data_IF_308930601945
#
_entry.id   IF_308930601945
#
_cell.length_a   1.000
_cell.length_b   1.000
_cell.length_c   1.000
_cell.angle_alpha   90.00
_cell.angle_beta   90.00
_cell.angle_gamma   90.00
#
_symmetry.space_group_name_H-M   'P 1'
#
loop_
_entity.id
_entity.type
_entity.pdbx_description
1 polymer ?
#
# COMPACT_ATOMS: atom_id res chain seq x y z
N UNK A 1 1.13 -2.41 27.17
CA UNK A 1 1.52 -3.55 26.82
C UNK A 1 1.60 -4.15 25.97
N UNK A 2 2.05 -5.45 25.47
CA UNK A 2 1.97 -6.52 23.85
C UNK A 2 1.11 -7.55 24.42
N UNK A 3 -0.01 -7.31 23.88
CA UNK A 3 -1.33 -8.24 23.80
C UNK A 3 -0.84 -9.73 24.44
N UNK A 4 -1.47 -10.51 25.21
CA UNK A 4 -1.39 -11.97 24.67
C UNK A 4 -2.21 -12.89 24.04
N UNK A 5 -1.33 -13.68 23.24
CA UNK A 5 -2.18 -14.12 22.30
C UNK A 5 -1.92 -15.65 22.08
N UNK A 6 -3.13 -16.27 21.85
CA UNK A 6 -3.22 -17.23 22.06
C UNK A 6 -3.70 -17.92 20.60
N UNK A 7 -3.36 -19.18 20.12
CA UNK A 7 -3.31 -20.01 18.83
C UNK A 7 -4.11 -20.96 18.93
N UNK A 8 -5.22 -21.47 17.74
CA UNK A 8 -5.22 -22.62 17.65
C UNK A 8 -4.71 -22.91 15.71
N UNK A 9 -3.78 -23.90 16.05
CA UNK A 9 -3.54 -24.48 15.10
C UNK A 9 -3.45 -25.75 13.68
N UNK A 10 -3.90 -25.90 13.11
CA UNK A 10 -4.33 -26.61 12.56
C UNK A 10 -3.28 -27.59 10.91
N UNK A 11 -2.91 -28.55 11.08
CA UNK A 11 -2.06 -28.94 10.52
C UNK A 11 -2.16 -29.78 8.75
N UNK A 12 -1.89 -29.31 7.85
CA UNK A 12 -1.77 -30.24 6.71
C UNK A 12 -1.41 -31.68 7.13
N UNK A 13 -0.81 -31.96 7.13
CA UNK A 13 -0.18 -33.14 7.58
C UNK A 13 -0.03 -33.63 9.20
N UNK A 14 -0.43 -34.88 9.27
CA UNK A 14 -0.49 -35.27 10.61
C UNK A 14 1.39 -35.13 11.15
N UNK A 15 1.50 -34.47 12.58
CA UNK A 15 2.68 -34.54 13.00
C UNK A 15 2.30 -35.94 14.35
N UNK A 16 3.70 -36.46 14.37
CA UNK A 16 4.31 -37.43 15.68
C UNK A 16 4.38 -36.65 16.65
N UNK A 17 4.42 -37.01 17.98
CA UNK A 17 3.75 -36.38 19.66
C UNK A 17 6.13 -35.79 19.30
N UNK A 18 7.18 -36.54 18.97
CA UNK A 18 8.23 -36.75 19.17
C UNK A 18 8.67 -35.84 17.78
N UNK A 19 7.91 -35.58 17.06
CA UNK A 19 8.41 -34.52 16.65
C UNK A 19 8.37 -33.25 16.42
N UNK A 20 6.79 -33.18 17.07
CA UNK A 20 6.20 -31.67 18.00
C UNK A 20 7.19 -31.49 19.02
N UNK A 21 7.36 -32.02 20.16
CA UNK A 21 8.72 -32.38 20.97
C UNK A 21 9.62 -31.78 20.52
N UNK A 22 10.50 -32.46 19.31
CA UNK A 22 12.05 -31.68 18.85
C UNK A 22 11.59 -30.59 18.37
N UNK A 23 10.29 -30.02 17.54
CA UNK A 23 10.53 -28.53 17.22
C UNK A 23 10.10 -27.57 18.54
N UNK A 24 9.06 -27.63 19.53
CA UNK A 24 8.87 -26.24 20.53
C UNK A 24 9.44 -26.94 21.68
N UNK A 25 10.18 -28.05 21.96
CA UNK A 25 11.38 -28.25 23.08
C UNK A 25 10.21 -27.98 24.69
N UNK A 26 9.74 -28.20 24.61
CA UNK A 26 8.91 -28.33 25.80
C UNK A 26 9.01 -29.42 26.74
N UNK A 27 8.55 -28.92 27.94
CA UNK A 27 8.59 -30.35 29.09
C UNK A 27 6.95 -30.63 29.34
N UNK A 28 6.77 -31.54 29.34
CA UNK A 28 5.31 -32.25 29.54
C UNK A 28 5.04 -31.66 31.55
N UNK A 29 4.05 -31.20 30.94
CA UNK A 29 3.27 -30.81 32.54
C UNK A 29 2.69 -32.08 33.59
N UNK A 30 3.06 -32.63 34.25
CA UNK A 30 2.60 -33.86 34.67
C UNK A 30 1.02 -33.84 35.81
N UNK A 31 1.04 -32.09 36.27
CA UNK A 31 0.23 -32.05 37.43
C UNK A 31 -1.36 -31.99 36.34
N UNK A 32 -1.15 -31.83 35.50
CA UNK A 32 -2.60 -31.60 34.49
C UNK A 32 -3.69 -32.64 33.89
N UNK A 33 -4.44 -32.39 33.83
CA UNK A 33 -5.45 -33.83 33.11
C UNK A 33 -4.98 -33.56 31.51
N UNK A 34 -4.68 -32.17 30.75
CA UNK A 34 -4.59 -32.27 29.55
C UNK A 34 -3.47 -32.54 29.12
N UNK A 35 -3.07 -33.18 28.01
CA UNK A 35 -1.93 -33.11 27.96
C UNK A 35 -0.97 -31.67 27.66
N UNK A 36 0.05 -30.90 28.32
CA UNK A 36 0.02 -30.05 28.13
C UNK A 36 1.86 -30.04 28.13
N UNK A 37 2.83 -29.49 27.09
CA UNK A 37 3.53 -28.94 27.32
C UNK A 37 4.37 -27.59 27.42
N UNK A 38 5.27 -26.89 28.49
CA UNK A 38 5.57 -25.66 28.48
C UNK A 38 6.78 -25.51 28.22
N UNK A 39 7.03 -24.56 27.09
CA UNK A 39 8.67 -24.29 26.94
C UNK A 39 8.70 -22.91 27.60
N UNK A 40 9.83 -22.07 27.50
CA UNK A 40 9.86 -21.03 28.01
C UNK A 40 9.61 -19.91 27.90
N UNK A 41 8.19 -19.75 26.78
CA UNK A 41 7.96 -18.79 26.70
C UNK A 41 5.27 -18.80 26.46
N UNK A 42 5.57 -20.19 25.46
CA UNK A 42 4.17 -20.53 25.40
C UNK A 42 3.91 -22.09 26.23
N UNK A 43 2.87 -22.11 26.16
CA UNK A 43 2.49 -23.77 26.77
C UNK A 43 1.62 -24.02 25.36
N UNK A 44 1.51 -25.19 24.99
CA UNK A 44 1.53 -26.14 24.07
C UNK A 44 0.27 -27.38 24.72
N UNK A 45 -1.16 -27.17 24.28
CA UNK A 45 -2.30 -28.50 24.17
C UNK A 45 -1.79 -28.94 22.86
N UNK A 46 -1.73 -30.35 23.25
CA UNK A 46 -1.98 -31.34 21.78
C UNK A 46 -3.38 -31.82 21.93
N UNK A 47 -4.18 -30.87 20.96
CA UNK A 47 -5.79 -32.08 20.57
C UNK A 47 -5.75 -33.19 19.97
N UNK A 48 -4.69 -32.81 18.90
CA UNK A 48 -4.90 -34.46 18.05
C UNK A 48 -3.77 -34.50 16.75
N UNK A 49 -3.27 -35.44 16.43
CA UNK A 49 -2.40 -35.45 15.11
C UNK A 49 -2.14 -34.74 14.25
N UNK A 50 -3.30 -33.68 14.30
CA UNK A 50 -3.03 -32.47 13.19
C UNK A 50 -3.26 -31.01 14.05
N UNK A 51 -3.71 -31.20 15.21
CA UNK A 51 -4.72 -29.84 15.84
C UNK A 51 -3.85 -29.89 16.81
N UNK A 52 -2.99 -28.21 17.61
CA UNK A 52 -2.85 -28.27 18.79
C UNK A 52 -2.79 -26.54 18.93
N UNK A 53 -3.19 -26.20 20.24
CA UNK A 53 -3.11 -24.88 20.55
C UNK A 53 -2.18 -24.66 21.67
N UNK A 54 -1.73 -23.30 21.61
CA UNK A 54 -0.42 -22.65 21.97
C UNK A 54 -1.04 -21.18 22.54
N UNK A 55 -0.67 -21.02 24.47
CA UNK A 55 -0.80 -19.84 25.00
C UNK A 55 0.06 -19.40 25.09
N UNK A 56 0.18 -18.31 26.11
CA UNK A 56 1.41 -17.98 27.05
C UNK A 56 1.54 -18.66 28.22
N UNK A 57 3.39 -18.78 28.68
CA UNK A 57 3.09 -19.74 29.76
C UNK A 57 2.17 -19.37 30.78
N UNK A 58 2.02 -18.23 31.24
CA UNK A 58 1.21 -17.32 31.88
C UNK A 58 -0.46 -17.91 32.39
N UNK A 59 -0.83 -18.71 31.23
CA UNK A 59 -2.30 -18.60 30.79
C UNK A 59 -1.97 -20.66 30.30
N UNK A 60 -1.09 -21.11 31.49
CA UNK A 60 -1.33 -22.80 30.62
C UNK A 60 -2.50 -23.51 31.80
N UNK A 61 -3.45 -22.85 32.98
CA UNK A 61 -4.60 -23.25 33.47
C UNK A 61 -5.70 -23.02 32.00
N UNK A 62 -5.89 -21.72 32.21
CA UNK A 62 -7.01 -21.88 31.44
C UNK A 62 -6.66 -22.33 29.69
N UNK A 63 -5.40 -22.66 29.15
CA UNK A 63 -5.69 -23.18 28.16
C UNK A 63 -6.09 -24.83 28.72
N UNK A 64 -5.88 -25.51 29.42
CA UNK A 64 -6.49 -27.01 30.03
C UNK A 64 -7.94 -26.67 30.37
N UNK A 65 -8.56 -25.26 30.99
CA UNK A 65 -9.86 -25.47 30.89
C UNK A 65 -10.86 -25.15 29.70
N UNK A 66 -10.52 -24.26 28.46
CA UNK A 66 -10.72 -24.72 27.22
C UNK A 66 -10.67 -25.56 26.81
N UNK A 67 -10.61 -27.06 26.92
CA UNK A 67 -10.32 -28.50 26.62
C UNK A 67 -11.93 -28.85 26.65
N UNK A 68 -12.85 -28.45 28.02
CA UNK A 68 -13.82 -28.79 28.52
C UNK A 68 -14.79 -27.64 28.49
N UNK A 69 -14.33 -26.57 28.58
CA UNK A 69 -14.66 -25.32 28.48
C UNK A 69 -14.84 -24.37 27.50
N UNK A 70 -15.62 -24.69 26.51
CA UNK A 70 -15.07 -23.81 25.41
C UNK A 70 -15.93 -22.13 25.04
N UNK A 71 -14.81 -21.62 24.90
CA UNK A 71 -15.50 -20.01 25.01
C UNK A 71 -16.37 -20.19 24.42
N UNK A 72 -17.63 -19.87 24.24
CA UNK A 72 -18.83 -19.83 23.21
C UNK A 72 -18.58 -18.63 22.55
N UNK A 73 -19.00 -18.25 21.09
CA UNK A 73 -18.58 -17.15 20.51
C UNK A 73 -20.25 -16.32 20.94
N UNK A 74 -20.39 -14.78 20.73
CA UNK A 74 -21.36 -13.76 21.11
C UNK A 74 -22.46 -14.20 20.19
N UNK A 75 -23.79 -14.21 20.89
CA UNK A 75 -24.75 -14.57 19.85
C UNK A 75 -24.82 -13.77 19.04
N UNK A 76 -24.15 -12.57 18.33
CA UNK A 76 -24.61 -11.27 17.34
C UNK A 76 -23.19 -11.90 16.66
N UNK A 77 -22.12 -12.90 16.96
CA UNK A 77 -21.08 -13.36 16.62
C UNK A 77 -21.62 -14.45 15.68
N UNK A 78 -22.57 -15.52 16.35
CA UNK A 78 -22.92 -17.10 15.82
C UNK A 78 -23.25 -16.62 14.27
N UNK A 79 -24.53 -15.76 13.80
CA UNK A 79 -24.18 -16.35 12.39
C UNK A 79 -23.36 -15.77 11.07
N UNK A 80 -22.56 -14.93 11.58
CA UNK A 80 -21.21 -14.63 10.86
C UNK A 80 -19.95 -15.68 10.83
N UNK A 81 -19.83 -16.57 11.72
CA UNK A 81 -19.13 -17.70 11.99
C UNK A 81 -19.95 -18.57 10.75
N UNK A 82 -21.28 -18.88 11.00
CA UNK A 82 -21.98 -20.26 10.54
C UNK A 82 -21.74 -19.82 8.40
N UNK A 83 -21.72 -18.35 8.26
CA UNK A 83 -21.48 -17.85 6.95
C UNK A 83 -20.05 -17.78 6.59
N UNK A 84 -19.16 -17.95 7.61
CA UNK A 84 -17.60 -17.83 7.42
C UNK A 84 -17.51 -18.73 6.58
N UNK A 85 -16.09 -18.66 5.68
CA UNK A 85 -15.57 -19.64 5.05
C UNK A 85 -14.39 -20.20 5.32
N UNK A 86 -13.90 -21.94 6.14
CA UNK A 86 -12.45 -21.65 6.54
C UNK A 86 -11.42 -22.01 5.09
N UNK A 87 -11.67 -21.90 3.95
CA UNK A 87 -11.13 -22.19 2.53
C UNK A 87 -10.67 -20.86 2.43
N UNK A 88 -10.89 -20.03 2.40
CA UNK A 88 -10.35 -18.31 2.99
C UNK A 88 -8.87 -17.84 3.08
N UNK A 89 -8.54 -17.55 2.55
CA UNK A 89 -6.74 -17.29 3.00
C UNK A 89 -6.44 -16.56 4.39
N UNK A 90 -7.57 -15.65 4.34
CA UNK A 90 -7.88 -14.69 5.84
C UNK A 90 -9.43 -14.87 6.44
N UNK A 91 -9.42 -14.87 7.38
CA UNK A 91 -10.76 -14.14 7.61
C UNK A 91 -10.59 -14.01 9.30
N UNK A 92 -11.12 -12.35 9.34
CA UNK A 92 -11.01 -11.76 11.13
C UNK A 92 -12.49 -11.58 10.89
N UNK A 93 -12.88 -11.98 12.68
CA UNK A 93 -14.42 -12.35 12.95
C UNK A 93 -14.10 -10.92 14.33
N UNK A 94 -15.28 -9.85 14.67
CA UNK A 94 -14.66 -9.31 15.77
C UNK A 94 -16.39 -8.29 16.06
N UNK A 95 -16.37 -8.35 17.82
CA UNK A 95 -17.49 -7.16 17.90
C UNK A 95 -16.89 -6.23 17.99
N UNK A 96 -17.71 -4.89 16.97
CA UNK A 96 -17.31 -3.68 17.18
C UNK A 96 -17.81 -2.91 18.97
N UNK A 97 -18.49 -3.37 19.77
CA UNK A 97 -18.69 -2.42 20.92
C UNK A 97 -17.51 -3.40 21.66
N UNK A 98 -16.89 -4.61 21.65
CA UNK A 98 -15.61 -4.94 22.48
C UNK A 98 -14.82 -4.83 22.06
N UNK A 99 -14.38 -4.49 21.16
CA UNK A 99 -13.68 -3.50 20.09
C UNK A 99 -13.29 -2.34 20.76
N UNK A 100 -14.17 -1.10 21.13
CA UNK A 100 -14.44 0.05 21.50
C UNK A 100 -14.40 0.13 23.05
N UNK A 101 -14.32 -1.03 23.70
CA UNK A 101 -15.04 -0.89 25.33
C UNK A 101 -13.06 -1.18 25.66
N UNK A 102 -12.78 -2.55 25.02
CA UNK A 102 -11.02 -2.72 25.41
C UNK A 102 -10.06 -2.03 24.67
N UNK A 103 -10.47 -0.75 23.63
CA UNK A 103 -9.17 -0.75 22.90
C UNK A 103 -7.69 -0.53 23.38
N UNK A 104 -7.84 -0.28 24.93
CA UNK A 104 -6.62 0.13 25.28
C UNK A 104 -6.31 -0.79 25.21
N UNK A 105 -6.50 -2.01 26.35
CA UNK A 105 -5.92 -3.33 26.20
C UNK A 105 -5.36 -4.42 24.64
N UNK A 106 -6.43 -4.05 24.02
CA UNK A 106 -6.39 -4.45 22.43
C UNK A 106 -4.93 -3.53 21.79
N UNK A 107 -5.00 -2.67 21.60
CA UNK A 107 -4.17 -2.01 20.74
C UNK A 107 -2.91 -0.64 21.31
N UNK A 108 -1.81 -1.16 20.74
CA UNK A 108 -0.95 -0.17 21.27
C UNK A 108 -1.35 1.33 21.16
N UNK A 109 -0.83 2.50 22.18
CA UNK A 109 -1.13 3.63 21.60
C UNK A 109 -1.53 4.41 20.75
N UNK A 110 -0.35 4.30 19.84
CA UNK A 110 -0.53 4.60 18.03
C UNK A 110 -1.27 4.41 17.02
N UNK A 111 -2.01 2.94 17.72
CA UNK A 111 -2.91 2.53 16.63
C UNK A 111 -4.77 3.04 17.31
N UNK A 112 -4.54 3.37 18.24
CA UNK A 112 -5.98 3.31 19.26
C UNK A 112 -6.76 4.37 18.49
N UNK A 113 -6.31 5.68 17.79
CA UNK A 113 -7.01 6.92 16.96
C UNK A 113 -7.16 6.01 16.12
N UNK A 114 -6.49 5.52 15.54
CA UNK A 114 -7.11 4.97 14.32
C UNK A 114 -8.16 3.92 13.90
N UNK A 115 -8.14 2.78 15.52
CA UNK A 115 -9.34 2.31 15.90
C UNK A 115 -10.66 2.96 16.56
N UNK A 116 -10.45 4.32 16.78
CA UNK A 116 -11.35 5.07 16.91
C UNK A 116 -11.89 5.69 15.66
N UNK A 117 -11.62 5.91 14.73
CA UNK A 117 -11.76 6.55 13.61
C UNK A 117 -12.45 5.35 12.91
N UNK A 118 -11.95 4.24 13.22
CA UNK A 118 -12.25 3.58 12.42
C UNK A 118 -14.03 2.66 12.62
N UNK A 119 -14.82 2.64 14.02
CA UNK A 119 -15.18 2.27 14.83
C UNK A 119 -16.24 3.27 14.53
N UNK A 120 -15.77 4.64 14.76
CA UNK A 120 -16.85 5.89 14.12
C UNK A 120 -17.46 5.60 12.92
N UNK A 121 -16.06 5.37 11.75
CA UNK A 121 -16.76 5.16 10.56
C UNK A 121 -17.69 3.86 10.35
N UNK A 122 -17.51 2.83 11.20
CA UNK A 122 -18.31 1.84 10.97
C UNK A 122 -19.82 1.62 11.33
N UNK A 123 -20.02 2.89 12.34
CA UNK A 123 -21.24 3.49 13.04
C UNK A 123 -21.81 2.65 13.50
N UNK A 124 -23.16 2.96 14.43
CA UNK A 124 -23.23 2.35 15.90
C UNK A 124 -24.73 1.65 15.56
N UNK A 125 -24.92 1.22 13.78
CA UNK A 125 -25.69 0.47 13.51
C UNK A 125 -25.51 -0.77 13.38
N UNK A 126 -23.87 -1.09 13.37
CA UNK A 126 -23.06 -2.34 13.52
C UNK A 126 -23.13 -3.02 14.46
N UNK A 127 -23.09 -4.58 14.65
CA UNK A 127 -22.49 -4.76 16.16
C UNK A 127 -21.17 -5.75 15.55
N UNK A 128 -21.22 -6.81 15.08
CA UNK A 128 -20.56 -7.70 14.57
C UNK A 128 -19.73 -7.55 12.86
N UNK A 129 -18.67 -7.55 12.74
CA UNK A 129 -18.42 -7.79 11.17
C UNK A 129 -17.28 -9.05 11.32
N UNK A 130 -17.04 -9.74 10.22
CA UNK A 130 -16.49 -10.67 9.63
C UNK A 130 -16.01 -10.23 8.27
N UNK A 131 -14.45 -10.22 7.97
CA UNK A 131 -13.66 -9.87 6.78
C UNK A 131 -13.06 -10.72 6.27
N UNK A 132 -13.18 -11.16 5.02
CA UNK A 132 -12.32 -12.19 4.56
C UNK A 132 -12.06 -12.55 3.09
N UNK A 133 -10.98 -12.94 3.08
CA UNK A 133 -10.00 -12.47 1.58
C UNK A 133 -9.79 -14.29 1.11
N UNK A 134 -10.11 -14.07 -0.30
CA UNK A 134 -9.17 -14.82 -1.09
C UNK A 134 -8.39 -14.33 -2.28
N UNK A 135 -7.37 -14.75 -2.45
CA UNK A 135 -6.10 -14.11 -2.91
C UNK A 135 -6.20 -14.31 -4.68
N UNK A 136 -6.31 -16.04 -4.95
CA UNK A 136 -6.50 -16.24 -6.07
C UNK A 136 -7.53 -17.18 -6.84
N UNK A 137 -8.25 -17.14 -8.10
CA UNK A 137 -7.52 -17.16 -8.79
C UNK A 137 -7.48 -15.60 -9.12
N UNK A 138 -8.78 -15.10 -8.74
CA UNK A 138 -8.90 -13.29 -8.35
C UNK A 138 -9.32 -12.63 -7.14
N UNK A 139 -8.50 -11.54 -7.11
CA UNK A 139 -8.88 -11.36 -5.54
C UNK A 139 -10.23 -10.67 -5.45
N UNK A 140 -10.85 -11.65 -4.00
CA UNK A 140 -12.18 -11.48 -3.56
C UNK A 140 -12.10 -11.47 -2.49
N UNK A 141 -13.09 -10.25 -2.28
CA UNK A 141 -13.47 -9.90 -0.68
C UNK A 141 -14.52 -10.08 -0.10
N UNK A 142 -14.78 -10.31 1.09
CA UNK A 142 -15.80 -10.32 1.75
C UNK A 142 -16.19 -9.85 3.03
N UNK A 143 -17.07 -8.90 3.05
CA UNK A 143 -17.65 -8.50 4.56
C UNK A 143 -18.77 -8.32 4.71
N UNK A 144 -18.89 -9.32 5.93
CA UNK A 144 -20.33 -9.93 6.40
C UNK A 144 -20.45 -8.74 8.10
N UNK A 145 -21.69 -8.14 7.76
CA UNK A 145 -21.58 -7.12 8.61
C UNK A 145 -23.32 -7.68 9.32
N UNK A 146 -23.22 -7.86 11.06
CA UNK A 146 -24.31 -8.39 11.99
C UNK A 146 -24.95 -6.58 12.39
N UNK A 147 -25.99 -6.51 12.03
CA UNK A 147 -26.96 -4.87 13.02
C UNK A 147 -26.95 -5.09 14.64
N UNK A 148 -26.54 -4.25 15.30
CA UNK A 148 -26.94 -4.35 16.74
C UNK A 148 -28.65 -4.18 16.92
N UNK A 149 -28.96 -4.22 18.01
CA UNK A 149 -30.87 -4.38 18.55
C UNK A 149 -31.71 -3.40 18.23
N UNK A 150 -30.92 -1.98 17.87
CA UNK A 150 -31.76 -0.91 17.77
C UNK A 150 -31.73 -0.45 16.34
N UNK A 151 -30.96 -1.30 14.72
CA UNK A 151 -31.05 -1.36 13.38
C UNK A 151 -32.03 -2.69 13.47
N UNK A 152 -31.76 -2.55 11.69
CA UNK A 152 -32.35 -3.43 10.44
C UNK A 152 -30.87 -3.71 9.58
N UNK A 153 -31.30 -4.72 9.44
CA UNK A 153 -30.00 -5.63 8.36
C UNK A 153 -29.82 -4.56 7.24
N UNK A 154 -31.53 -4.27 6.69
CA UNK A 154 -31.28 -3.14 5.68
C UNK A 154 -30.40 -2.05 5.81
N UNK A 155 -30.58 -1.17 7.25
CA UNK A 155 -30.34 -0.38 7.33
C UNK A 155 -28.77 -0.17 7.18
N UNK A 156 -28.19 -1.51 7.80
CA UNK A 156 -26.76 -1.56 8.37
C UNK A 156 -26.04 -1.49 6.70
N UNK A 157 -26.87 -2.43 5.41
CA UNK A 157 -26.59 -3.09 3.86
C UNK A 157 -26.49 -1.13 3.31
N UNK A 158 -27.76 -0.36 3.65
CA UNK A 158 -27.22 1.20 2.81
C UNK A 158 -26.17 2.24 3.58
N UNK A 159 -26.07 1.91 4.98
CA UNK A 159 -25.16 2.59 5.93
C UNK A 159 -23.21 2.08 5.19
N UNK A 160 -23.12 0.62 5.23
CA UNK A 160 -22.10 0.01 4.53
C UNK A 160 -21.89 0.84 3.47
N UNK A 161 -22.53 0.51 2.22
CA UNK A 161 -22.45 1.10 0.73
C UNK A 161 -22.27 2.48 0.70
N UNK A 162 -23.20 3.43 1.35
CA UNK A 162 -22.84 4.59 1.46
C UNK A 162 -21.61 4.78 1.98
N UNK A 163 -20.89 4.67 3.46
CA UNK A 163 -19.80 4.72 3.71
C UNK A 163 -18.78 4.07 2.60
N UNK A 164 -18.95 2.73 2.13
CA UNK A 164 -17.69 2.79 1.04
C UNK A 164 -17.91 3.35 -0.39
N UNK A 165 -19.04 4.23 -0.77
CA UNK A 165 -18.96 4.78 -1.96
C UNK A 165 -18.16 6.16 -1.85
N UNK A 166 -18.37 6.51 -0.88
CA UNK A 166 -18.11 7.78 -0.15
C UNK A 166 -15.84 7.85 0.52
N UNK A 167 -15.72 6.62 0.74
CA UNK A 167 -14.03 6.00 0.97
C UNK A 167 -12.97 7.03 -0.07
N UNK A 168 -13.18 6.90 -0.94
CA UNK A 168 -12.25 6.76 -1.91
C UNK A 168 -12.02 8.98 -2.07
N UNK A 169 -13.02 9.37 -1.87
CA UNK A 169 -13.30 10.96 -1.61
C UNK A 169 -12.79 11.38 -0.74
N UNK A 170 -13.00 10.93 0.51
CA UNK A 170 -12.32 10.87 2.04
C UNK A 170 -10.93 10.74 1.93
N UNK A 171 -10.47 9.69 1.22
CA UNK A 171 -9.39 9.51 1.05
C UNK A 171 -8.55 10.26 0.58
N UNK A 172 -9.07 10.81 -0.75
CA UNK A 172 -8.11 11.62 -1.53
C UNK A 172 -7.72 12.85 -0.99
N UNK A 173 -8.93 13.56 -0.45
CA UNK A 173 -8.61 15.01 0.71
C UNK A 173 -7.34 14.36 1.77
N UNK A 174 -7.36 13.58 2.38
CA UNK A 174 -5.91 12.91 3.23
C UNK A 174 -4.67 12.53 2.56
N UNK A 175 -4.93 12.25 1.27
CA UNK A 175 -3.80 12.01 -0.09
C UNK A 175 -3.11 13.13 -0.22
N UNK A 176 -4.34 14.52 -0.79
CA UNK A 176 -3.84 15.61 -1.45
C UNK A 176 -2.80 16.02 -0.27
N UNK A 177 -3.19 16.01 1.06
CA UNK A 177 -2.10 16.64 1.87
C UNK A 177 -0.58 16.25 2.18
N UNK A 178 -0.66 14.83 1.70
CA UNK A 178 0.99 14.42 2.16
C UNK A 178 2.13 14.63 1.36
N UNK A 179 3.27 14.06 1.75
CA UNK A 179 4.27 14.50 0.89
C UNK A 179 5.31 13.19 1.25
N UNK A 180 5.07 12.99 -0.01
CA UNK A 180 5.84 11.15 0.33
C UNK A 180 7.46 11.69 -0.68
N UNK A 181 8.36 11.14 0.15
CA UNK A 181 10.04 11.54 0.00
C UNK A 181 10.17 10.85 -1.41
N UNK A 182 9.88 9.63 -1.85
CA UNK A 182 9.71 8.66 -3.22
C UNK A 182 9.09 8.83 -3.96
N UNK A 183 8.91 9.16 -5.60
CA UNK A 183 8.29 8.86 -6.41
C UNK A 183 7.24 7.40 -6.53
N UNK A 184 8.28 6.83 -5.94
CA UNK A 184 7.10 5.15 -5.83
C UNK A 184 6.46 5.74 -5.43
N UNK A 185 6.57 6.26 -3.86
CA UNK A 185 6.00 6.32 -3.02
C UNK A 185 4.73 7.13 -3.10
N UNK A 186 5.00 7.96 -3.82
CA UNK A 186 4.08 9.10 -4.39
C UNK A 186 2.84 9.15 -5.29
N UNK A 187 3.78 7.98 -6.41
CA UNK A 187 2.87 7.47 -7.47
C UNK A 187 1.63 6.39 -6.75
N UNK A 188 2.57 5.42 -5.82
CA UNK A 188 1.10 4.86 -4.88
C UNK A 188 0.14 5.17 -4.19
N UNK A 189 0.53 6.22 -3.05
CA UNK A 189 -0.30 6.98 -2.56
C UNK A 189 -1.21 7.95 -3.23
N UNK A 190 -0.58 8.32 -4.63
CA UNK A 190 -1.76 8.75 -5.46
C UNK A 190 -2.65 8.24 -6.16
N UNK A 191 -2.67 7.21 -6.71
CA UNK A 191 -2.96 6.10 -7.33
C UNK A 191 -4.32 5.43 -6.10
N UNK A 192 -4.11 5.33 -4.88
CA UNK A 192 -4.84 4.68 -3.57
C UNK A 192 -6.20 4.88 -4.03
N UNK A 193 -6.65 6.39 -3.96
CA UNK A 193 -7.93 6.67 -3.84
C UNK A 193 -8.95 5.96 -4.88
N UNK A 194 -8.36 6.02 -6.39
CA UNK A 194 -8.47 5.81 -7.44
C UNK A 194 -8.49 4.43 -7.49
N UNK A 195 -8.24 3.14 -6.45
CA UNK A 195 -7.81 1.66 -6.21
C UNK A 195 -9.05 1.42 -5.38
N UNK A 196 -9.42 2.21 -4.38
CA UNK A 196 -10.72 2.33 -3.53
C UNK A 196 -11.91 2.70 -4.69
N UNK A 197 -11.54 3.69 -5.50
CA UNK A 197 -12.93 3.90 -6.15
C UNK A 197 -12.95 1.85 -7.07
N UNK A 198 -12.17 2.11 -7.46
CA UNK A 198 -11.99 0.63 -8.36
C UNK A 198 -12.84 -0.85 -7.58
N UNK A 199 -12.29 -0.61 -5.91
CA UNK A 199 -12.74 -1.63 -5.02
C UNK A 199 -14.72 -1.21 -4.96
N UNK A 200 -14.99 -0.01 -4.64
CA UNK A 200 -16.49 0.57 -4.56
C UNK A 200 -17.02 -0.14 -5.72
N UNK A 201 -16.65 0.16 -6.89
CA UNK A 201 -17.32 0.00 -8.37
C UNK A 201 -17.52 -1.62 -8.55
N UNK A 202 -16.43 -2.74 -7.88
CA UNK A 202 -15.81 -3.87 -7.87
C UNK A 202 -17.02 -4.72 -6.73
N UNK A 203 -17.49 -3.77 -6.20
CA UNK A 203 -18.37 -4.22 -4.69
C UNK A 203 -19.49 -4.35 -4.82
N UNK A 204 -19.87 -5.47 -4.82
CA UNK A 204 -22.07 -5.71 -4.44
C UNK A 204 -22.44 -5.99 -2.78
N UNK A 205 -23.61 -5.32 -3.11
CA UNK A 205 -24.24 -5.40 -1.47
C UNK A 205 -25.41 -6.00 -1.58
N UNK A 206 -25.43 -7.00 -0.63
CA UNK A 206 -26.67 -7.78 -0.53
C UNK A 206 -27.57 -8.13 1.11
N UNK A 207 -28.36 -8.33 0.99
CA UNK A 207 -29.49 -8.66 2.26
C UNK A 207 -29.12 -9.96 2.43
N UNK A 208 -28.73 -10.44 3.55
CA UNK A 208 -29.27 -11.46 3.98
C UNK A 208 -29.81 -12.05 5.19
N UNK A 209 -30.46 -12.93 5.53
CA UNK A 209 -31.55 -13.11 6.62
C UNK A 209 -31.09 -12.54 8.19
N UNK A 210 -29.29 -12.70 8.14
CA UNK A 210 -29.25 -12.32 9.52
C UNK A 210 -28.02 -10.94 9.46
N UNK A 211 -27.32 -10.71 8.20
CA UNK A 211 -26.25 -10.02 7.96
C UNK A 211 -26.65 -9.14 7.00
N UNK A 212 -26.07 -8.23 6.72
CA UNK A 212 -25.73 -7.29 5.07
C UNK A 212 -24.24 -8.03 4.66
N UNK A 213 -24.25 -8.23 3.53
CA UNK A 213 -22.99 -9.43 2.48
C UNK A 213 -22.35 -8.03 1.34
N UNK A 214 -21.17 -7.51 1.80
CA UNK A 214 -20.55 -6.78 0.75
C UNK A 214 -19.31 -8.06 -0.14
N UNK A 215 -19.33 -8.09 -1.20
CA UNK A 215 -18.56 -8.84 -1.65
C UNK A 215 -18.22 -8.16 -2.76
N UNK A 216 -16.68 -7.89 -2.93
CA UNK A 216 -15.73 -7.51 -4.31
C UNK A 216 -15.00 -8.23 -4.73
N UNK A 217 -15.06 -8.62 -6.03
CA UNK A 217 -14.43 -8.83 -6.86
C UNK A 217 -13.53 -8.55 -7.86
N UNK A 218 -12.20 -8.38 -7.85
CA UNK A 218 -11.28 -7.68 -8.51
C UNK A 218 -9.81 -8.64 -9.61
N UNK A 219 -9.39 -8.40 -10.16
CA UNK A 219 -8.66 -8.81 -10.87
C UNK A 219 -7.44 -9.08 -9.74
N UNK A 220 -6.68 -10.27 -9.90
CA UNK A 220 -5.60 -10.87 -8.91
C UNK A 220 -4.49 -9.92 -8.50
N UNK A 221 -3.86 -8.88 -9.58
CA UNK A 221 -2.78 -8.13 -8.95
C UNK A 221 -2.92 -6.47 -8.32
N UNK A 222 -4.67 -6.81 -8.00
CA UNK A 222 -5.32 -5.33 -7.31
C UNK A 222 -5.02 -5.77 -5.47
N UNK A 223 -4.94 -6.89 -5.35
CA UNK A 223 -4.51 -7.66 -3.76
C UNK A 223 -3.49 -7.03 -3.69
N UNK A 224 -2.38 -6.89 -4.14
CA UNK A 224 -0.69 -6.53 -3.72
C UNK A 224 -0.83 -5.02 -4.16
N UNK A 225 -1.72 -4.68 -5.07
CA UNK A 225 -1.80 -2.97 -4.75
C UNK A 225 -2.77 -2.17 -4.44
N UNK A 226 -3.75 -3.04 -3.52
CA UNK A 226 -4.43 -2.55 -2.50
C UNK A 226 -3.81 -2.21 -1.32
N UNK A 227 -3.02 -3.28 -0.78
CA UNK A 227 -2.07 -3.47 0.40
C UNK A 227 -0.71 -2.67 0.33
N UNK A 228 -0.35 -2.75 -0.80
CA UNK A 228 1.14 -1.74 -1.04
C UNK A 228 0.25 -0.12 -0.72
N UNK A 229 -0.60 0.25 -1.55
CA UNK A 229 -1.28 1.89 -1.28
C UNK A 229 -2.23 1.88 0.45
N UNK A 230 -2.30 0.80 0.76
CA UNK A 230 -2.92 0.88 2.24
C UNK A 230 -2.01 1.47 2.92
N UNK A 231 -0.54 0.35 2.55
CA UNK A 231 0.60 0.58 4.20
C UNK A 231 1.27 1.51 3.67
N UNK A 232 1.59 2.11 2.26
CA UNK A 232 2.29 3.41 2.13
C UNK A 232 1.51 4.52 2.43
N UNK A 233 0.03 4.63 2.66
CA UNK A 233 -0.91 5.53 2.88
C UNK A 233 -0.40 5.88 4.35
N UNK A 234 -0.83 4.46 4.83
CA UNK A 234 -0.64 4.51 6.34
C UNK A 234 0.74 5.39 6.51
N UNK A 235 1.65 4.66 6.27
CA UNK A 235 3.23 5.22 6.43
C UNK A 235 3.20 6.65 6.41
N UNK A 236 2.87 7.08 5.25
CA UNK A 236 2.74 8.57 5.08
C UNK A 236 1.98 9.58 6.32
N UNK A 237 0.57 8.88 6.44
CA UNK A 237 -0.23 9.61 7.43
C UNK A 237 0.96 10.00 8.52
N UNK A 238 1.16 9.02 9.00
CA UNK A 238 1.62 9.23 10.45
C UNK A 238 3.09 10.47 10.72
N UNK A 239 3.61 10.83 9.40
CA UNK A 239 4.81 11.86 9.19
C UNK A 239 3.61 13.24 8.58
N UNK A 240 2.40 12.79 8.10
CA UNK A 240 1.86 14.21 7.86
C UNK A 240 0.85 15.24 8.92
N UNK A 241 1.67 16.45 8.94
CA UNK A 241 0.84 17.16 9.89
C UNK A 241 -0.97 17.70 9.17
N UNK A 242 -2.09 16.79 9.01
CA UNK A 242 -3.41 17.46 8.48
C UNK A 242 -3.98 18.62 9.18
N UNK A 243 -3.31 18.75 10.10
CA UNK A 243 -4.29 19.98 10.69
C UNK A 243 -3.62 21.25 9.91
N UNK A 244 -2.43 21.23 9.58
CA UNK A 244 -2.05 22.28 8.53
C UNK A 244 -2.71 22.64 7.44
N UNK A 245 -2.89 23.97 7.43
CA UNK A 245 -3.39 24.32 6.02
C UNK A 245 -2.95 23.66 5.06
N UNK A 246 -4.16 22.81 3.91
CA UNK A 246 -3.61 22.45 2.94
C UNK A 246 -2.37 23.64 2.21
N UNK A 247 -1.60 23.23 2.50
CA UNK A 247 -0.34 23.91 1.34
C UNK A 247 -0.58 22.74 -0.12
N UNK A 248 -1.13 23.22 -0.66
CA UNK A 248 -1.43 22.80 -1.77
C UNK A 248 -0.42 22.89 -2.24
N UNK A 249 0.28 21.91 -3.01
CA UNK A 249 1.95 21.80 -3.19
C UNK A 249 1.52 23.37 -4.47
N UNK A 250 2.04 24.16 -4.41
CA UNK A 250 1.81 25.16 -5.61
C UNK A 250 1.84 24.99 -6.74
N UNK A 251 0.50 24.25 -7.03
CA UNK A 251 0.43 23.66 -8.49
C UNK A 251 1.27 24.44 -9.16
N UNK A 252 2.45 24.49 -9.63
CA UNK A 252 3.70 25.41 -9.96
C UNK A 252 3.19 26.50 -10.44
N UNK A 253 2.70 27.24 -9.67
CA UNK A 253 3.03 28.85 -10.45
C UNK A 253 3.87 29.57 -10.07
N UNK A 254 4.77 28.44 -10.66
CA UNK A 254 5.73 29.21 -11.65
C UNK A 254 4.96 29.23 -12.47
N UNK A 255 4.11 30.41 -13.49
CA UNK A 255 4.40 31.00 -14.28
C UNK A 255 4.61 30.14 -15.41
N UNK A 256 4.34 29.29 -16.35
CA UNK A 256 5.07 28.19 -17.11
C UNK A 256 5.57 29.36 -18.11
N UNK A 257 7.02 29.75 -17.98
CA UNK A 257 7.82 30.62 -18.94
C UNK A 257 7.30 30.41 -20.29
N UNK A 258 7.04 30.97 -21.01
CA UNK A 258 6.69 31.21 -22.78
C UNK A 258 8.07 30.69 -23.41
N UNK A 259 8.55 31.09 -22.76
CA UNK A 259 10.62 30.57 -23.33
C UNK A 259 10.70 29.06 -22.99
N UNK A 260 11.11 28.73 -23.73
CA UNK A 260 11.88 27.04 -23.43
C UNK A 260 12.79 27.51 -22.61
N UNK A 261 13.57 28.02 -22.82
CA UNK A 261 15.06 28.49 -21.63
C UNK A 261 15.22 29.23 -20.58
N UNK A 262 13.66 29.85 -20.13
CA UNK A 262 13.25 30.09 -19.16
C UNK A 262 12.57 28.91 -17.95
N UNK A 263 11.82 28.12 -18.64
CA UNK A 263 11.74 26.88 -18.05
C UNK A 263 12.67 25.25 -18.19
N UNK A 264 14.04 25.45 -18.72
CA UNK A 264 14.95 25.07 -18.02
C UNK A 264 15.70 25.42 -16.81
N UNK A 265 15.33 26.42 -16.48
CA UNK A 265 15.81 27.18 -15.05
C UNK A 265 14.39 26.63 -14.10
N UNK A 266 13.63 26.19 -14.31
CA UNK A 266 12.87 25.33 -13.25
C UNK A 266 13.22 24.40 -12.27
N UNK A 267 13.23 23.99 -10.99
CA UNK A 267 13.44 22.72 -10.37
C UNK A 267 13.39 21.22 -10.59
N UNK A 268 13.48 20.71 -10.86
CA UNK A 268 13.26 19.23 -10.65
C UNK A 268 14.27 18.52 -9.62
N UNK A 269 13.74 17.48 -9.06
CA UNK A 269 14.56 16.26 -8.09
C UNK A 269 14.80 15.50 -9.42
N UNK A 270 16.09 15.27 -9.37
CA UNK A 270 17.09 14.35 -9.67
C UNK A 270 17.19 13.27 -8.53
N UNK A 271 16.99 11.83 -8.75
CA UNK A 271 17.59 10.35 -8.40
C UNK A 271 17.14 9.69 -9.37
N UNK A 272 18.51 9.41 -10.37
CA UNK A 272 17.96 8.59 -11.56
C UNK A 272 18.95 7.47 -10.74
N UNK A 273 18.04 6.13 -10.63
CA UNK A 273 19.03 5.15 -10.58
C UNK A 273 18.86 4.25 -11.74
N UNK A 274 19.63 3.48 -12.63
CA UNK A 274 20.09 2.98 -13.33
C UNK A 274 18.85 3.60 -14.50
N UNK A 275 18.16 4.65 -14.71
CA UNK A 275 17.28 4.91 -15.47
C UNK A 275 17.75 5.01 -16.61
N UNK A 276 17.18 4.75 -17.88
CA UNK A 276 17.00 4.45 -18.82
C UNK A 276 17.28 5.57 -19.32
N UNK A 277 17.91 6.51 -20.90
CA UNK A 277 18.37 7.43 -21.29
C UNK A 277 16.92 8.56 -21.40
N UNK A 278 16.20 7.67 -22.15
CA UNK A 278 14.66 8.05 -22.73
C UNK A 278 13.59 8.75 -21.61
N UNK A 279 13.79 7.57 -20.72
CA UNK A 279 13.11 7.94 -19.32
C UNK A 279 13.51 9.22 -18.62
N UNK A 280 15.11 9.17 -18.63
CA UNK A 280 14.85 10.12 -17.81
C UNK A 280 14.78 11.52 -18.43
N UNK A 281 15.30 11.45 -20.03
CA UNK A 281 14.89 12.59 -20.37
C UNK A 281 13.21 13.21 -20.57
N UNK A 282 12.82 12.36 -21.01
CA UNK A 282 11.38 12.37 -20.65
C UNK A 282 10.75 13.01 -19.38
N UNK A 283 11.44 12.59 -18.18
CA UNK A 283 11.01 13.05 -16.61
C UNK A 283 11.64 14.28 -16.16
N UNK A 284 12.48 14.69 -17.21
CA UNK A 284 13.00 16.28 -16.90
C UNK A 284 11.32 16.85 -17.55
N UNK A 285 12.21 16.67 -19.07
CA UNK A 285 10.50 16.98 -19.65
C UNK A 285 9.07 17.67 -19.67
N UNK A 286 8.54 16.63 -18.83
CA UNK A 286 7.17 16.47 -17.59
C UNK A 286 7.47 17.29 -16.85
N UNK A 287 8.49 17.16 -16.36
CA UNK A 287 8.64 18.12 -14.56
C UNK A 287 8.69 19.56 -15.04
N UNK A 288 8.86 20.12 -16.48
CA UNK A 288 9.01 21.46 -16.90
C UNK A 288 7.72 21.50 -18.09
N UNK A 289 6.85 21.19 -18.17
CA UNK A 289 5.93 20.87 -19.26
C UNK A 289 6.31 21.26 -20.52
N UNK A 290 7.90 20.52 -21.27
CA UNK A 290 7.70 20.62 -22.16
C UNK A 290 8.01 19.44 -23.01
N UNK A 291 7.84 19.32 -24.06
CA UNK A 291 8.06 17.75 -25.14
C UNK A 291 8.98 18.17 -25.26
N UNK A 292 9.72 16.57 -25.37
CA UNK A 292 11.02 15.73 -25.50
C UNK A 292 10.98 14.78 -26.91
N UNK A 293 11.75 15.08 -27.68
CA UNK A 293 12.16 14.31 -28.91
C UNK A 293 13.56 13.53 -28.77
N UNK A 294 13.64 12.57 -29.22
CA UNK A 294 15.08 12.27 -29.07
C UNK A 294 15.22 11.68 -30.65
N UNK A 295 15.83 12.19 -31.29
CA UNK A 295 16.58 11.30 -32.76
C UNK A 295 17.19 10.27 -32.57
N UNK A 296 16.75 9.12 -32.96
CA UNK A 296 16.98 7.90 -32.79
C UNK A 296 17.65 7.19 -33.72
N UNK A 297 17.64 8.02 -35.05
CA UNK A 297 18.35 7.94 -36.20
C UNK A 297 20.18 8.63 -35.71
N UNK A 298 20.30 9.54 -35.07
CA UNK A 298 21.30 10.14 -34.92
C UNK A 298 22.31 9.29 -33.97
N UNK A 299 21.12 8.73 -32.90
CA UNK A 299 21.57 8.15 -31.50
C UNK A 299 22.53 6.73 -31.64
N UNK A 300 21.77 6.26 -32.63
CA UNK A 300 22.53 4.92 -33.26
C UNK A 300 23.39 5.43 -34.19
N UNK A 301 23.54 6.27 -35.11
CA UNK A 301 24.74 6.61 -35.84
C UNK A 301 25.85 6.79 -35.18
N UNK A 302 25.46 7.63 -33.75
CA UNK A 302 26.99 8.06 -33.07
C UNK A 302 27.19 6.33 -32.38
N UNK A 303 26.75 5.85 -32.37
CA UNK A 303 26.80 4.37 -31.02
C UNK A 303 26.15 4.43 -29.55
N UNK A 304 24.61 5.50 -29.54
CA UNK A 304 23.94 5.50 -28.12
C UNK A 304 22.96 4.28 -28.87
N UNK A 305 21.88 4.25 -27.44
CA UNK A 305 20.89 3.81 -27.19
C UNK A 305 19.96 4.34 -26.20
N UNK A 306 19.03 4.73 -26.71
CA UNK A 306 17.78 5.23 -25.70
C UNK A 306 17.70 4.03 -24.14
N UNK A 307 18.26 3.25 -24.62
CA UNK A 307 18.43 2.47 -22.75
C UNK A 307 19.65 2.55 -22.49
N UNK A 308 20.75 3.30 -22.23
CA UNK A 308 21.81 3.76 -21.93
C UNK A 308 21.18 4.43 -20.38
N UNK A 309 21.93 3.48 -19.13
CA UNK A 309 21.45 3.85 -18.09
C UNK A 309 22.02 5.25 -17.44
N UNK A 310 21.05 5.91 -17.06
CA UNK A 310 21.89 7.31 -15.84
C UNK A 310 21.53 6.87 -14.46
N UNK A 311 22.69 6.91 -13.81
CA UNK A 311 23.01 7.08 -12.52
C UNK A 311 23.23 8.06 -11.19
N UNK A 312 22.66 8.41 -10.78
CA UNK A 312 23.24 10.02 -10.63
C UNK A 312 22.22 10.61 -9.60
N UNK A 313 22.32 11.32 -8.37
CA UNK A 313 21.42 12.00 -7.69
C UNK A 313 21.93 13.39 -7.32
N UNK A 314 20.77 14.52 -7.47
CA UNK A 314 21.23 15.80 -7.40
C UNK A 314 20.60 16.37 -6.99
N UNK A 315 19.70 15.62 -5.85
CA UNK A 315 18.53 16.39 -5.20
C UNK A 315 17.67 17.25 -6.18
N UNK A 316 17.68 18.69 -5.21
CA UNK A 316 16.58 19.76 -6.42
C UNK A 316 17.56 20.48 -6.50
N UNK A 317 17.48 20.50 -7.93
CA UNK A 317 18.61 21.34 -9.72
C UNK A 317 17.54 21.99 -10.30
N UNK A 318 18.33 22.65 -11.17
CA UNK A 318 17.29 23.05 -11.76
C UNK A 318 17.41 22.28 -13.45
N UNK A 319 15.99 22.20 -14.20
CA UNK A 319 16.35 21.27 -15.59
C UNK A 319 17.37 21.47 -16.00
N UNK A 320 17.97 22.76 -16.71
CA UNK A 320 19.48 22.99 -17.19
C UNK A 320 20.42 22.24 -16.47
N UNK A 321 20.61 22.08 -15.12
CA UNK A 321 21.77 21.07 -14.65
C UNK A 321 21.32 19.70 -14.77
N UNK A 322 19.97 19.60 -14.57
CA UNK A 322 20.38 18.04 -15.05
C UNK A 322 20.43 17.14 -16.10
N UNK A 323 20.23 18.36 -17.38
CA UNK A 323 20.43 17.39 -18.61
C UNK A 323 22.17 17.42 -19.27
N UNK A 324 22.88 18.77 -18.06
CA UNK A 324 24.00 19.10 -18.44
C UNK A 324 24.45 17.64 -17.79
N UNK A 325 24.60 17.74 -16.89
CA UNK A 325 25.34 16.19 -16.13
C UNK A 325 24.54 14.88 -16.84
N UNK A 326 23.61 14.96 -18.27
CA UNK A 326 23.77 13.78 -18.80
C UNK A 326 24.67 13.53 -20.12
N UNK A 327 24.03 15.13 -20.67
CA UNK A 327 24.97 15.53 -21.44
C UNK A 327 26.77 15.38 -21.26
N UNK A 328 27.24 15.84 -20.47
CA UNK A 328 28.47 15.94 -19.69
C UNK A 328 29.19 14.59 -19.68
N UNK A 329 28.21 13.29 -19.24
CA UNK A 329 28.92 12.28 -19.37
C UNK A 329 29.60 11.52 -21.16
N UNK A 330 29.08 11.73 -21.65
CA UNK A 330 29.29 11.74 -22.94
C UNK A 330 30.20 12.83 -23.99
N UNK A 331 30.76 13.63 -23.26
CA UNK A 331 31.36 14.78 -23.88
C UNK A 331 32.36 14.74 -24.25
N UNK A 332 32.90 13.35 -24.17
CA UNK A 332 34.42 12.86 -24.53
C UNK A 332 34.41 11.29 -26.11
N UNK A 333 32.85 11.89 -26.51
CA UNK A 333 32.55 10.26 -27.21
C UNK A 333 32.94 11.06 -28.88
N UNK A 334 33.31 10.32 -29.66
CA UNK A 334 33.89 11.30 -31.10
C UNK A 334 32.69 11.93 -31.59
N UNK A 335 31.15 11.45 -31.41
CA UNK A 335 30.16 12.61 -31.92
C UNK A 335 29.24 12.59 -30.29
N UNK A 336 29.88 14.05 -29.57
CA UNK A 336 28.69 13.64 -28.23
C UNK A 336 27.65 14.23 -28.61
N UNK A 337 26.80 13.74 -27.52
CA UNK A 337 25.07 14.49 -27.16
C UNK A 337 25.31 15.62 -27.00
N UNK A 338 23.95 16.55 -27.71
CA UNK A 338 23.64 17.81 -27.96
C UNK A 338 22.04 17.76 -27.62
N UNK A 339 22.13 19.17 -26.71
CA UNK A 339 20.59 19.35 -26.61
C UNK A 339 20.18 20.74 -27.97
N UNK A 340 19.09 20.62 -28.14
CA UNK A 340 18.79 21.48 -29.47
C UNK A 340 17.18 22.07 -28.63
N UNK A 341 16.86 23.71 -28.22
CA UNK A 341 15.87 24.20 -28.00
C UNK A 341 15.25 24.77 -29.01
N UNK A 342 13.90 24.32 -29.64
CA UNK A 342 13.40 24.49 -30.93
C UNK A 342 11.84 25.35 -30.09
N UNK A 343 12.55 26.66 -30.14
CA UNK A 343 11.19 27.90 -29.30
C UNK A 343 10.01 27.63 -30.05
N UNK A 344 10.10 27.68 -31.94
CA UNK A 344 9.08 27.49 -32.57
C UNK A 344 7.95 26.30 -32.57
N UNK A 345 8.84 25.18 -32.30
CA UNK A 345 8.25 23.90 -32.35
C UNK A 345 7.61 23.95 -30.11
N UNK A 346 8.39 24.71 -29.71
CA UNK A 346 7.74 24.56 -28.50
C UNK A 346 8.75 22.78 -27.54
N UNK A 347 9.74 22.12 -28.42
CA UNK A 347 10.52 20.70 -28.14
C UNK A 347 12.26 21.13 -27.79
N UNK A 348 12.09 19.77 -26.85
CA UNK A 348 13.69 19.53 -26.48
C UNK A 348 13.80 18.75 -27.46
N UNK A 349 14.74 18.32 -28.40
CA UNK A 349 15.60 18.05 -29.11
C UNK A 349 16.54 17.00 -28.16
N UNK A 350 16.65 15.98 -28.09
CA UNK A 350 18.23 15.14 -28.14
C UNK A 350 18.61 14.77 -29.16
N UNK A 351 20.04 14.65 -29.76
CA UNK A 351 21.02 14.58 -30.80
C UNK A 351 21.95 14.13 -30.81
N UNK A 352 23.08 14.36 -32.26
CA UNK A 352 24.40 14.40 -31.73
C UNK A 352 24.33 15.38 -32.31
N UNK A 353 25.80 15.89 -32.46
CA UNK A 353 26.81 17.10 -32.70
C UNK A 353 27.19 17.15 -34.32
N UNK A 354 27.43 15.94 -34.92
CA UNK A 354 27.26 15.71 -36.36
C UNK A 354 26.04 16.25 -36.95
N UNK A 355 25.04 14.96 -36.88
CA UNK A 355 23.94 15.31 -37.23
C UNK A 355 23.20 16.99 -36.90
N UNK A 356 23.20 17.25 -35.49
CA UNK A 356 22.54 19.09 -35.30
C UNK A 356 23.71 19.99 -36.19
N UNK A 357 24.74 19.95 -37.14
CA UNK A 357 25.43 20.76 -37.66
C UNK A 357 24.82 20.53 -39.39
N UNK A 358 24.61 19.18 -39.76
CA UNK A 358 24.21 18.76 -40.90
C UNK A 358 22.37 18.91 -41.38
N UNK A 359 21.69 19.22 -40.10
CA UNK A 359 20.54 19.63 -40.06
C UNK A 359 19.93 21.18 -40.34
N UNK A 360 21.39 21.82 -39.67
CA UNK A 360 21.95 23.17 -39.57
C UNK A 360 21.04 23.79 -38.23
N UNK A 361 20.83 22.86 -36.95
CA UNK A 361 20.33 23.12 -35.87
C UNK A 361 21.68 23.68 -35.10
N UNK A 362 21.29 24.76 -33.85
CA UNK A 362 22.38 25.06 -33.63
C UNK A 362 21.80 24.47 -31.75
N UNK A 363 23.43 23.56 -31.72
CA UNK A 363 23.37 23.13 -30.32
C UNK A 363 23.29 24.16 -28.56
N UNK A 364 22.21 24.09 -28.15
CA UNK A 364 21.98 24.81 -27.07
C UNK A 364 22.93 24.67 -25.46
N UNK A 365 23.45 25.56 -25.28
CA UNK A 365 24.34 25.34 -24.31
C UNK A 365 23.71 25.43 -22.48
N UNK A 366 24.16 23.96 -22.22
CA UNK A 366 23.79 23.40 -21.66
C UNK A 366 24.74 23.70 -19.85
N UNK A 367 25.57 24.03 -20.08
CA UNK A 367 26.56 24.76 -18.97
C UNK A 367 26.17 25.88 -18.11
N UNK A 368 25.82 25.50 -17.07
CA UNK A 368 24.89 26.31 -15.93
C UNK A 368 26.03 27.88 -16.24
N UNK A 369 25.41 28.94 -16.07
CA UNK A 369 25.64 30.34 -16.15
C UNK A 369 25.89 30.56 -14.67
N UNK A 370 27.49 30.66 -14.83
CA UNK A 370 28.00 31.46 -12.82
C UNK A 370 27.18 32.35 -12.36
#
# INVERSE_FOLDING_TARGET
SVPDVAVVVRLKEAQTKSNFLKQFKGQRKADLKAEIYESSEYSFMLIDDRTFAAAPVGLTQDLELSRNDAALASPDMEPLLQASDRERHASLIFDLKILDSHREDIFMAQMQKVVDKFVVWMGNEIETVSWSMHLEPNFYMETLLHNSSDSSVMKVQRHAQLQFSKLAEEMLAGVEKMKPATKGSRQMIGRFPAMLQAMDVGTTAHVAPSFARLVTVLPKQASVNLAAGALLTWNQSLLTNFDAEKVVAKGDTTSIPDKLVDRLQMKVLIDFRRTPLQEAFKYIGESIKTEVAIDGDALKGAGFTQNMPQTFDLGSVTAQAALHEIILKYAKERDPLVLIVDEKAKTLILSTKVKAEADGLTPFDTAPKK
#
